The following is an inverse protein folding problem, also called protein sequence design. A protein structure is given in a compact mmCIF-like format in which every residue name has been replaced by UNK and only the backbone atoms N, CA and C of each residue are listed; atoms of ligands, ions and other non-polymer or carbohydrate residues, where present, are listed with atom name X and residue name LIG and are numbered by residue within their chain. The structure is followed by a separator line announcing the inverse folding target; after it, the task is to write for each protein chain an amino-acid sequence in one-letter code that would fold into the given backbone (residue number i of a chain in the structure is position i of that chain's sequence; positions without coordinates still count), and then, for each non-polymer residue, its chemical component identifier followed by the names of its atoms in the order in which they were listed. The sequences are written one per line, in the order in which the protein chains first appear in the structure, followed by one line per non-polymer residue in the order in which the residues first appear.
data_IF_269536990742
#
_entry.id   IF_269536990742
#
_cell.length_a   1.000
_cell.length_b   1.000
_cell.length_c   1.000
_cell.angle_alpha   90.00
_cell.angle_beta   90.00
_cell.angle_gamma   90.00
#
_symmetry.space_group_name_H-M   'P 1'
#
loop_
_entity.id
_entity.type
_entity.pdbx_description
1 polymer ?
#
# COMPACT_ATOMS: atom_id res chain seq x y z
N UNK A 1 19.09 -2.87 -1.71
CA UNK A 1 18.05 -2.41 -0.44
C UNK A 1 18.06 -1.09 0.18
N UNK A 2 19.37 -0.57 0.09
CA UNK A 2 19.22 1.18 0.34
C UNK A 2 18.22 2.02 -0.16
N UNK A 3 18.67 1.67 -1.75
CA UNK A 3 17.82 2.48 -2.68
C UNK A 3 16.00 2.14 -2.45
N UNK A 4 15.67 1.05 -2.30
CA UNK A 4 13.98 0.74 -2.43
C UNK A 4 13.61 1.26 -1.09
N UNK A 5 14.60 1.17 -0.07
CA UNK A 5 13.76 1.55 1.40
C UNK A 5 13.82 3.52 0.85
N UNK A 6 14.91 3.91 0.40
CA UNK A 6 14.98 5.48 -0.05
C UNK A 6 13.13 6.21 -1.08
N UNK A 7 13.59 5.16 -2.03
CA UNK A 7 12.06 5.25 -2.79
C UNK A 7 11.06 5.45 -2.06
N UNK A 8 10.19 4.46 -1.47
CA UNK A 8 9.35 4.30 -0.73
C UNK A 8 9.01 4.97 0.53
N UNK A 9 10.25 5.51 1.22
CA UNK A 9 10.09 6.39 2.14
C UNK A 9 9.59 8.16 1.06
N UNK A 10 10.31 8.19 0.14
CA UNK A 10 10.53 9.53 -0.80
C UNK A 10 8.63 9.13 -1.08
N UNK A 11 8.51 8.20 -1.72
CA UNK A 11 6.87 8.25 -2.30
C UNK A 11 5.99 8.49 -1.03
N UNK A 12 6.09 7.74 -0.17
CA UNK A 12 5.41 7.70 1.53
C UNK A 12 5.20 9.37 1.75
N UNK A 13 6.25 10.31 2.05
CA UNK A 13 6.38 11.79 2.54
C UNK A 13 5.98 12.46 1.35
N UNK A 14 5.81 12.15 -0.18
CA UNK A 14 5.42 12.66 -1.19
C UNK A 14 3.50 12.56 -0.67
N UNK A 15 3.36 11.04 -0.57
CA UNK A 15 1.83 10.83 -0.34
C UNK A 15 1.05 12.08 1.11
N UNK A 16 2.22 12.16 1.71
CA UNK A 16 1.34 12.64 3.04
C UNK A 16 1.78 14.49 2.86
N UNK A 17 2.68 15.15 1.95
CA UNK A 17 2.76 16.17 1.43
C UNK A 17 1.44 16.84 0.71
N UNK A 18 0.46 15.73 -0.43
CA UNK A 18 -0.15 15.28 -1.19
C UNK A 18 -1.77 15.78 -0.20
N UNK A 19 -1.45 14.85 0.51
CA UNK A 19 -2.89 14.74 1.68
C UNK A 19 -2.74 16.04 2.71
N UNK A 20 -1.40 16.70 2.81
CA UNK A 20 -1.76 18.02 3.80
C UNK A 20 -2.15 18.85 2.80
N UNK A 21 -1.56 19.18 1.22
CA UNK A 21 -1.98 20.06 1.03
C UNK A 21 -3.84 19.99 0.21
N UNK A 22 -4.45 19.30 0.84
CA UNK A 22 -6.07 19.24 -0.21
C UNK A 22 -6.04 18.16 -0.90
N UNK A 23 -5.17 17.88 -1.75
CA UNK A 23 -5.43 17.04 -3.10
C UNK A 23 -5.82 15.76 -2.44
N UNK A 24 -6.01 15.03 -1.62
CA UNK A 24 -6.94 14.09 -1.43
C UNK A 24 -8.32 14.14 -0.99
N UNK A 25 -8.94 15.45 -0.82
CA UNK A 25 -9.87 15.52 -0.24
C UNK A 25 -11.62 15.49 -0.91
N UNK A 26 -11.22 14.87 -1.90
CA UNK A 26 -12.44 14.87 -2.67
C UNK A 26 -12.29 12.99 -3.52
N UNK A 27 -11.61 12.39 -3.21
CA UNK A 27 -11.62 10.86 -3.13
C UNK A 27 -12.02 10.20 -2.07
N UNK A 28 -12.96 9.72 -2.77
CA UNK A 28 -13.86 8.80 -1.66
C UNK A 28 -12.66 7.30 -0.86
N UNK A 29 -11.57 7.27 -1.58
CA UNK A 29 -10.48 6.13 -0.79
C UNK A 29 -9.54 6.86 -0.13
N UNK A 30 -8.81 7.95 -0.56
CA UNK A 30 -7.57 8.72 0.01
C UNK A 30 -7.98 9.91 0.83
N UNK A 31 -9.52 10.45 1.04
CA UNK A 31 -9.66 10.88 2.15
C UNK A 31 -9.33 11.13 3.45
N UNK A 32 -8.89 9.68 4.00
CA UNK A 32 -9.07 9.13 5.26
C UNK A 32 -7.64 8.65 5.29
N UNK A 33 -6.57 9.04 3.98
CA UNK A 33 -5.23 8.08 4.09
C UNK A 33 -4.23 8.49 5.74
N UNK A 34 -3.79 6.96 5.94
CA UNK A 34 -3.49 6.21 5.71
C UNK A 34 -4.56 4.85 5.60
N UNK A 35 -5.78 5.20 6.01
CA UNK A 35 -6.94 3.86 6.41
C UNK A 35 -7.89 3.86 4.99
N UNK A 36 -7.97 3.26 4.60
CA UNK A 36 -8.69 2.31 3.92
C UNK A 36 -8.37 2.13 2.75
N UNK A 37 -7.02 2.41 2.11
CA UNK A 37 -6.70 2.72 0.81
C UNK A 37 -5.42 2.20 0.56
N UNK A 38 -4.81 0.87 1.25
CA UNK A 38 -4.09 0.05 1.37
C UNK A 38 -4.01 -0.92 -0.25
N UNK A 39 -5.01 -1.18 -1.08
CA UNK A 39 -5.06 -1.27 -2.06
C UNK A 39 -4.47 -0.21 -3.17
N UNK A 40 -5.38 0.37 -3.24
CA UNK A 40 -4.83 1.94 -4.49
C UNK A 40 -3.30 2.15 -4.13
N UNK A 41 -3.20 2.76 -2.70
CA UNK A 41 -1.77 2.91 -2.17
C UNK A 41 -0.70 1.97 -2.29
N UNK A 42 -0.75 0.95 -3.09
CA UNK A 42 -0.03 -0.08 -2.84
C UNK A 42 0.33 -0.49 -4.47
N UNK A 43 -1.11 -0.02 -5.36
CA UNK A 43 -0.55 0.40 -6.41
C UNK A 43 0.13 1.13 -7.30
N UNK A 44 -0.49 2.34 -6.44
CA UNK A 44 0.22 3.71 -7.03
C UNK A 44 2.23 3.60 -6.98
N UNK A 45 2.18 2.85 -5.46
CA UNK A 45 3.63 2.80 -5.21
C UNK A 45 4.09 1.87 -5.75
N UNK A 46 3.72 0.80 -6.53
CA UNK A 46 4.15 -0.42 -7.38
C UNK A 46 4.38 0.40 -9.15
N UNK A 47 3.66 1.30 -9.25
CA UNK A 47 3.78 2.16 -10.26
C UNK A 47 4.80 2.81 -9.83
N UNK A 48 5.17 3.73 -9.15
CA UNK A 48 6.70 4.49 -9.17
C UNK A 48 7.88 3.09 -9.00
N UNK A 49 7.66 2.11 -7.78
CA UNK A 49 8.68 1.27 -8.19
C UNK A 49 8.90 0.78 -9.63
N UNK A 50 8.09 0.47 -10.14
CA UNK A 50 8.36 0.22 -11.57
C UNK A 50 9.30 0.77 -13.02
N UNK A 51 8.76 2.48 -12.29
CA UNK A 51 9.50 3.32 -13.11
C UNK A 51 10.64 3.48 -12.84
N UNK A 52 11.20 3.50 -11.54
CA UNK A 52 12.54 2.82 -11.10
C UNK A 52 13.28 1.73 -11.25
N UNK A 53 12.75 1.09 -12.10
CA UNK A 53 13.24 -0.54 -12.39
C UNK A 53 12.77 -1.83 -11.34
N UNK A 54 11.93 -1.54 -10.32
CA UNK A 54 11.92 -2.30 -9.28
C UNK A 54 10.54 -2.99 -9.08
N UNK A 55 10.94 -4.26 -9.63
CA UNK A 55 9.35 -5.26 -9.96
C UNK A 55 9.08 -5.62 -8.32
N UNK A 56 7.88 -5.28 -8.57
CA UNK A 56 7.10 -6.05 -7.23
C UNK A 56 5.59 -6.46 -7.73
N UNK A 57 5.01 -7.70 -6.40
CA UNK A 57 3.42 -8.40 -6.75
C UNK A 57 2.94 -7.48 -5.69
N UNK A 58 1.78 -7.12 -6.18
CA UNK A 58 0.53 -6.93 -4.80
C UNK A 58 -0.19 -8.08 -3.94
N UNK A 59 -0.04 -7.89 -3.09
CA UNK A 59 -0.87 -8.82 -1.89
C UNK A 59 -1.69 -8.56 -1.15
N UNK A 60 -3.31 -8.80 -1.12
CA UNK A 60 -3.98 -8.86 -0.25
C UNK A 60 -4.41 -9.58 0.51
N UNK A 61 -4.12 -9.46 1.71
CA UNK A 61 -4.06 -10.47 3.40
C UNK A 61 -5.18 -10.67 3.76
N UNK A 62 -6.33 -11.47 4.06
CA UNK A 62 -7.49 -11.15 5.16
C UNK A 62 -7.12 -11.79 6.72
N UNK A 63 -7.51 -10.51 7.18
CA UNK A 63 -7.38 -11.41 8.93
C UNK A 63 -8.75 -11.38 9.28
N UNK A 64 -8.98 -12.92 10.14
CA UNK A 64 -9.98 -13.40 10.63
C UNK A 64 -10.02 -13.46 12.16
N UNK A 65 -11.27 -12.93 12.96
CA UNK A 65 -10.48 -13.26 14.75
C UNK A 65 -11.74 -14.45 14.67
N UNK A 66 -11.88 -15.47 14.27
CA UNK A 66 -12.52 -16.66 14.26
C UNK A 66 -14.31 -16.37 14.50
N UNK A 67 -14.72 -14.75 13.99
CA UNK A 67 -16.24 -14.46 13.55
C UNK A 67 -16.45 -14.44 12.24
N UNK A 68 -17.68 -14.59 11.77
CA UNK A 68 -18.11 -14.77 10.43
C UNK A 68 -18.32 -13.03 9.89
N UNK A 69 -18.35 -12.05 10.60
CA UNK A 69 -18.82 -11.08 11.04
C UNK A 69 -17.45 -10.04 10.52
N UNK A 70 -16.44 -10.15 10.85
CA UNK A 70 -15.04 -9.63 11.83
C UNK A 70 -13.30 -9.83 10.53
N UNK A 71 -14.28 -9.58 9.54
CA UNK A 71 -13.05 -9.99 8.27
C UNK A 71 -12.03 -8.22 7.85
N UNK A 72 -10.99 -8.31 8.23
CA UNK A 72 -10.04 -7.04 7.92
C UNK A 72 -9.37 -7.54 6.96
N UNK A 73 -9.16 -6.77 5.53
CA UNK A 73 -8.40 -6.92 4.56
C UNK A 73 -7.29 -6.23 4.78
N UNK A 74 -6.09 -6.55 4.48
CA UNK A 74 -4.96 -5.37 4.39
C UNK A 74 -3.92 -5.45 3.30
N UNK A 75 -3.47 -4.68 2.35
CA UNK A 75 -2.71 -4.81 0.81
C UNK A 75 -1.07 -4.13 1.63
N UNK A 76 -0.24 -5.12 0.62
CA UNK A 76 1.16 -4.30 0.52
C UNK A 76 2.01 -4.86 -0.97
N UNK A 77 2.78 -4.80 -1.03
CA UNK A 77 3.87 -4.93 -2.24
C UNK A 77 4.65 -6.34 -1.90
N UNK A 78 5.25 -7.07 -2.02
CA UNK A 78 6.30 -8.11 -1.96
C UNK A 78 7.10 -7.57 -3.15
N UNK A 79 8.50 -7.38 -2.69
CA UNK A 79 9.51 -7.13 -4.03
C UNK A 79 10.72 -8.70 -3.64
N UNK A 80 11.32 -8.84 -4.45
CA UNK A 80 12.87 -10.02 -4.72
C UNK A 80 12.79 -10.71 -3.00
N UNK A 81 13.28 -11.36 -3.04
CA UNK A 81 13.72 -12.34 -1.78
C UNK A 81 12.53 -11.92 -1.00
N UNK A 82 10.97 -12.20 -0.92
CA UNK A 82 10.25 -11.90 -0.29
C UNK A 82 10.30 -10.75 0.85
N UNK A 83 10.87 -9.62 0.22
CA UNK A 83 11.01 -8.35 1.32
C UNK A 83 9.39 -7.66 0.98
N UNK A 84 8.68 -7.82 2.04
CA UNK A 84 7.47 -7.18 2.24
C UNK A 84 7.66 -5.87 2.33
N UNK A 85 7.25 -4.69 1.58
CA UNK A 85 6.81 -3.16 1.59
C UNK A 85 5.44 -2.95 1.56
N UNK A 86 5.34 -1.85 2.64
CA UNK A 86 4.14 -1.52 3.25
C UNK A 86 4.17 -0.41 3.57
N UNK A 87 3.01 0.61 3.39
CA UNK A 87 3.50 2.03 3.38
C UNK A 87 1.68 2.60 3.79
N UNK A 88 1.11 1.53 4.22
CA UNK A 88 0.09 2.25 5.07
C UNK A 88 -0.42 1.25 6.03
N UNK A 89 0.35 0.42 6.94
CA UNK A 89 0.57 -0.46 8.16
C UNK A 89 -0.04 0.62 9.65
N UNK A 90 0.33 1.70 9.35
CA UNK A 90 0.17 2.70 10.37
C UNK A 90 -1.16 3.36 10.59
N UNK A 91 -2.25 2.45 9.39
CA UNK A 91 -3.47 2.88 9.70
C UNK A 91 -4.15 1.62 10.79
N UNK A 92 -2.96 0.83 11.40
CA UNK A 92 -3.38 -0.18 12.78
C UNK A 92 -3.13 0.66 13.72
N UNK A 93 -2.12 1.60 14.04
CA UNK A 93 -1.93 2.26 15.18
C UNK A 93 -2.37 2.03 16.62
N UNK A 94 -3.73 2.46 16.28
CA UNK A 94 -4.69 2.40 17.57
C UNK A 94 -6.03 1.13 17.75
N UNK A 95 -4.84 0.05 16.89
CA UNK A 95 -5.85 -1.34 17.14
C UNK A 95 -4.95 -1.96 17.92
N UNK A 96 -5.42 -2.75 18.90
CA UNK A 96 -4.51 -4.02 19.79
C UNK A 96 -4.54 -5.41 18.87
N UNK A 97 -5.68 -5.91 18.25
CA UNK A 97 -6.00 -6.83 17.46
C UNK A 97 -4.77 -7.21 16.32
N UNK A 98 -4.34 -5.72 15.97
CA UNK A 98 -3.32 -5.63 14.66
C UNK A 98 -1.97 -4.77 15.46
N UNK A 99 -1.65 -5.41 16.58
CA UNK A 99 -0.67 -5.22 17.66
C UNK A 99 -0.04 -3.94 17.65
N UNK A 100 -1.26 -2.72 17.69
CA UNK A 100 -0.47 -1.56 17.68
C UNK A 100 -0.10 -0.84 16.45
N UNK A 101 0.23 -1.36 15.34
CA UNK A 101 1.11 -1.01 14.15
C UNK A 101 1.10 0.10 13.55
N UNK A 102 2.13 0.93 14.03
CA UNK A 102 2.28 2.34 14.03
C UNK A 102 3.67 2.27 12.96
N UNK A 103 3.88 1.66 12.33
CA UNK A 103 5.17 1.85 11.05
C UNK A 103 4.48 2.39 9.96
N UNK A 104 5.21 3.67 9.59
CA UNK A 104 4.00 4.38 8.52
C UNK A 104 4.93 3.85 7.12
N UNK A 105 6.18 2.99 7.23
CA UNK A 105 7.05 2.42 6.42
C UNK A 105 7.49 1.67 6.96
N UNK A 106 7.25 0.23 5.93
CA UNK A 106 8.05 -0.94 6.31
C UNK A 106 8.96 -1.63 5.38
N UNK A 107 9.73 -1.68 5.25
CA UNK A 107 10.60 -2.77 4.50
C UNK A 107 11.78 -3.30 4.83
N UNK A 108 11.01 -4.84 4.73
CA UNK A 108 12.05 -6.29 5.59
C UNK A 108 11.11 -7.48 5.19
N UNK A 109 11.65 -8.29 5.86
CA UNK A 109 11.58 -9.51 5.77
C UNK A 109 9.88 -9.63 6.81
N UNK A 110 8.89 -10.97 6.50
CA UNK A 110 7.77 -11.09 7.20
C UNK A 110 7.75 -10.93 8.35
N UNK A 111 7.27 -10.17 9.31
CA UNK A 111 7.06 -9.67 10.73
C UNK A 111 5.34 -10.06 11.80
N UNK A 112 5.83 -9.55 12.37
CA UNK A 112 4.19 -10.50 13.37
C UNK A 112 3.15 -9.99 13.02
N UNK A 113 2.73 -8.75 12.28
CA UNK A 113 1.70 -8.25 12.26
C UNK A 113 1.44 -8.54 10.61
N UNK A 114 2.28 -8.62 9.59
CA UNK A 114 2.33 -9.47 8.52
C UNK A 114 1.40 -10.48 8.54
N UNK A 115 2.23 -11.80 9.56
CA UNK A 115 1.32 -12.75 9.88
C UNK A 115 0.57 -13.10 10.29
N UNK A 116 -0.46 -12.22 10.76
CA UNK A 116 -1.78 -11.79 11.19
C UNK A 116 -2.77 -12.69 9.90
N UNK A 117 -2.00 -12.01 8.66
CA UNK A 117 -3.14 -12.09 7.20
C UNK A 117 -3.25 -13.33 6.74
N UNK A 118 -4.01 -13.78 6.26
CA UNK A 118 -3.90 -15.03 5.39
C UNK A 118 -4.01 -14.65 4.15
N UNK A 119 -3.10 -15.50 3.42
CA UNK A 119 -2.59 -14.63 1.49
C UNK A 119 -2.93 -16.32 0.94
N UNK A 120 -4.04 -16.52 0.17
CA UNK A 120 -3.86 -17.04 -0.93
C UNK A 120 -3.44 -16.92 -2.00
N UNK A 121 -2.81 -17.82 -2.87
CA UNK A 121 -2.12 -17.31 -4.55
C UNK A 121 -3.40 -16.53 -5.35
N UNK A 122 -4.18 -16.75 -5.09
CA UNK A 122 -5.12 -15.67 -5.84
C UNK A 122 -5.06 -14.23 -5.15
N UNK A 123 -4.84 -14.18 -4.23
CA UNK A 123 -4.73 -12.60 -3.86
C UNK A 123 -3.32 -11.93 -3.88
N UNK A 124 -2.37 -12.92 -4.44
CA UNK A 124 -1.32 -12.18 -4.85
C UNK A 124 -0.98 -12.13 -6.84
N UNK A 125 -1.02 -10.69 -6.77
CA UNK A 125 -0.51 -10.34 -8.32
C UNK A 125 0.64 -9.85 -8.97
N UNK A 126 1.25 -10.19 -9.75
CA UNK A 126 2.61 -9.13 -10.58
C UNK A 126 1.84 -7.81 -10.91
N UNK A 127 2.54 -6.91 -10.31
CA UNK A 127 2.38 -5.41 -10.58
C UNK A 127 3.09 -5.19 -11.98
N UNK A 128 2.61 -5.10 -12.98
CA UNK A 128 2.68 -4.62 -14.25
C UNK A 128 2.38 -3.00 -14.72
N UNK A 129 2.49 -2.10 -14.24
CA UNK A 129 1.89 -0.99 -14.51
C UNK A 129 0.34 -0.43 -13.76
N UNK A 130 -0.37 0.89 -13.64
CA UNK A 130 -1.53 1.31 -13.73
C UNK A 130 -2.36 0.98 -14.79
N UNK A 131 -1.82 1.05 -16.05
CA UNK A 131 -2.14 0.75 -17.32
C UNK A 131 -2.94 -0.41 -17.52
N UNK A 132 -2.13 -1.63 -16.92
CA UNK A 132 -3.16 -2.96 -17.08
C UNK A 132 -3.70 -3.16 -15.65
N UNK A 133 -4.63 -2.06 -14.97
CA UNK A 133 -5.48 -2.17 -14.27
C UNK A 133 -6.49 -1.97 -14.56
N UNK A 134 -8.21 -2.84 -14.73
CA UNK A 134 -9.02 -2.05 -14.92
C UNK A 134 -9.67 -0.73 -14.96
N UNK A 135 -10.67 -0.54 -16.47
CA UNK A 135 -10.91 0.67 -17.20
C UNK A 135 -11.73 1.23 -16.28
N UNK A 136 -12.36 1.16 -14.95
CA UNK A 136 -12.87 1.27 -14.45
C UNK A 136 -12.07 2.23 -13.03
N UNK A 137 -11.11 1.39 -13.02
CA UNK A 137 -10.14 2.33 -11.85
C UNK A 137 -8.49 3.23 -12.74
N UNK A 138 -8.49 2.80 -13.36
CA UNK A 138 -7.64 3.71 -13.98
C UNK A 138 -7.34 4.91 -14.11
N UNK A 139 -8.29 6.00 -14.80
CA UNK A 139 -8.50 6.93 -14.69
C UNK A 139 -8.14 7.26 -13.33
N UNK A 140 -9.03 7.29 -12.21
CA UNK A 140 -8.73 7.47 -11.06
C UNK A 140 -7.28 7.67 -10.42
N UNK A 141 -6.70 6.47 -10.39
CA UNK A 141 -5.10 6.10 -10.19
C UNK A 141 -4.49 6.65 -10.66
N UNK A 142 -4.53 6.80 -11.97
CA UNK A 142 -3.26 7.75 -12.65
C UNK A 142 -3.69 9.46 -12.29
N UNK A 143 -5.10 9.84 -12.23
CA UNK A 143 -4.90 11.24 -11.77
C UNK A 143 -4.17 11.38 -10.30
N UNK A 144 -4.54 10.21 -9.07
CA UNK A 144 -3.93 10.06 -7.93
C UNK A 144 -2.59 10.38 -8.10
N UNK A 145 -2.26 9.37 -8.80
CA UNK A 145 -0.40 9.26 -9.08
C UNK A 145 0.41 10.26 -9.80
N UNK A 146 -0.56 11.28 -11.08
CA UNK A 146 0.09 12.53 -11.06
C UNK A 146 0.30 13.47 -9.86
N UNK A 147 -1.14 13.17 -8.99
CA UNK A 147 -0.90 14.37 -7.96
C UNK A 147 0.16 14.24 -7.09
N UNK A 148 0.58 13.42 -6.48
CA UNK A 148 1.82 12.19 -5.71
C UNK A 148 3.12 12.85 -6.29
N UNK A 149 3.09 12.29 -7.11
CA UNK A 149 4.42 12.74 -8.25
C UNK A 149 5.05 13.97 -8.12
N UNK A 150 4.08 15.14 -7.87
CA UNK A 150 4.41 16.68 -7.82
C UNK A 150 4.99 16.67 -6.97
N UNK A 151 5.25 15.97 -6.13
CA UNK A 151 6.16 15.84 -4.66
C UNK A 151 7.59 15.50 -3.95
N UNK A 152 7.80 14.88 -5.24
CA UNK A 152 9.06 13.94 -5.50
C UNK A 152 10.29 14.70 -6.17
#
# INVERSE_FOLDING_TARGET
MKDIKRLVNQFRDAMDVARDEGEFDKDFSFYKFPRGCCGDASDLLAQFLLENGIRTYYVCGTYRDGSFENSQSHAWLLADNQTIIDITGDQFRDNPDFLNYDKSVYVGAEDDFHRLFEVEDRDVRENIGLDALGSMCQPRLNGLYRKIIKYI
#
